data_IF_476820318708
#
_entry.id   IF_476820318708
#
_cell.length_a   1.000
_cell.length_b   1.000
_cell.length_c   1.000
_cell.angle_alpha   90.00
_cell.angle_beta   90.00
_cell.angle_gamma   90.00
#
_symmetry.space_group_name_H-M   'P 1'
#
loop_
_entity.id
_entity.type
_entity.pdbx_description
1 polymer ?
#
# COMPACT_ATOMS: atom_id res chain seq x y z
N UNK A 1 23.02 -1.04 2.60
CA UNK A 1 24.12 -1.32 3.16
C UNK A 1 24.96 -0.63 3.58
N UNK A 2 25.02 -0.57 5.43
CA UNK A 2 26.59 0.61 5.59
C UNK A 2 27.81 -0.30 5.46
N UNK A 3 28.73 0.56 4.36
CA UNK A 3 29.83 0.20 4.11
C UNK A 3 30.94 0.32 5.05
N UNK A 4 32.30 -0.50 5.43
CA UNK A 4 33.22 -0.68 6.47
C UNK A 4 33.48 0.87 6.74
N UNK A 5 33.83 2.09 5.73
CA UNK A 5 33.98 2.98 5.84
C UNK A 5 32.33 3.89 6.49
N UNK A 6 31.29 3.86 6.49
CA UNK A 6 29.82 4.85 6.77
C UNK A 6 29.92 4.15 8.42
N UNK A 7 30.17 3.20 8.80
CA UNK A 7 30.21 2.25 9.95
C UNK A 7 30.87 2.67 11.10
N UNK A 8 32.18 3.37 10.64
CA UNK A 8 33.23 4.18 11.83
C UNK A 8 32.37 5.37 12.04
N UNK A 9 31.70 6.20 11.31
CA UNK A 9 31.39 7.98 11.32
C UNK A 9 30.29 7.11 12.40
N UNK A 10 29.43 6.26 12.57
CA UNK A 10 28.38 5.98 13.59
C UNK A 10 28.89 5.23 15.19
N UNK A 11 30.25 5.10 15.05
CA UNK A 11 30.96 4.19 16.34
C UNK A 11 31.10 4.70 17.56
N UNK A 12 30.51 4.53 18.74
CA UNK A 12 30.34 4.97 19.84
C UNK A 12 31.79 4.76 20.46
N UNK A 13 32.29 6.33 20.88
CA UNK A 13 33.59 7.22 20.76
C UNK A 13 34.86 6.09 22.05
N UNK A 14 33.77 5.80 22.75
CA UNK A 14 34.08 5.03 24.47
C UNK A 14 34.79 3.71 24.15
N UNK A 15 34.47 2.95 22.67
CA UNK A 15 34.84 1.47 22.32
C UNK A 15 35.69 1.36 21.27
N UNK A 16 36.87 0.39 21.40
CA UNK A 16 37.90 0.11 19.97
C UNK A 16 36.51 0.01 19.07
N UNK A 17 36.83 0.82 18.09
CA UNK A 17 36.31 0.49 16.63
C UNK A 17 36.65 -1.26 16.14
N UNK A 18 35.44 -1.68 15.98
CA UNK A 18 35.14 -3.22 15.44
C UNK A 18 34.29 -3.76 14.45
N UNK A 19 34.34 -3.48 13.13
CA UNK A 19 33.54 -3.90 11.89
C UNK A 19 32.87 -4.79 12.44
N UNK A 20 31.50 -4.56 12.11
CA UNK A 20 30.03 -5.47 12.49
C UNK A 20 29.74 -6.02 10.98
N UNK A 21 29.36 -6.90 10.75
CA UNK A 21 28.87 -7.57 9.39
C UNK A 21 27.63 -7.50 9.25
N UNK A 22 26.55 -7.22 7.99
CA UNK A 22 25.26 -7.21 8.23
C UNK A 22 24.59 -8.09 9.05
N UNK A 23 25.10 -9.66 8.97
CA UNK A 23 24.63 -10.97 9.72
C UNK A 23 24.87 -10.74 10.99
N UNK A 24 26.10 -10.33 11.58
CA UNK A 24 26.01 -10.11 12.91
C UNK A 24 25.07 -8.51 13.59
N UNK A 25 24.89 -7.56 12.64
CA UNK A 25 23.62 -6.68 12.73
C UNK A 25 22.80 -7.13 13.05
N UNK A 26 22.08 -8.06 12.15
CA UNK A 26 20.60 -8.97 12.45
C UNK A 26 20.58 -9.66 13.25
N UNK A 27 21.33 -10.63 13.91
CA UNK A 27 20.99 -11.08 14.72
C UNK A 27 21.46 -10.35 16.20
N UNK A 28 21.83 -9.32 16.25
CA UNK A 28 22.18 -8.93 17.47
C UNK A 28 20.47 -7.91 17.65
N UNK A 29 20.35 -7.46 16.33
CA UNK A 29 19.33 -6.46 16.31
C UNK A 29 17.82 -7.11 17.05
N UNK A 30 18.00 -8.78 16.45
CA UNK A 30 16.92 -9.52 16.58
C UNK A 30 16.94 -9.82 17.98
N UNK A 31 18.27 -10.14 18.72
CA UNK A 31 18.13 -10.46 20.06
C UNK A 31 17.40 -8.86 21.14
N UNK A 32 17.93 -7.91 20.42
CA UNK A 32 17.51 -6.71 21.34
C UNK A 32 16.24 -6.52 21.65
N UNK A 33 16.17 -5.97 22.65
CA UNK A 33 14.41 -5.06 22.95
C UNK A 33 13.37 -4.95 22.25
N UNK A 34 14.23 -3.86 21.50
CA UNK A 34 14.00 -3.16 20.37
C UNK A 34 13.75 -3.96 19.13
N UNK A 35 14.32 -4.74 18.93
CA UNK A 35 14.29 -5.90 17.35
C UNK A 35 12.82 -7.00 18.42
N UNK A 36 12.82 -7.79 19.64
CA UNK A 36 11.97 -8.17 19.84
C UNK A 36 10.84 -7.67 20.18
N UNK A 37 10.49 -6.51 20.37
CA UNK A 37 9.32 -5.38 20.35
C UNK A 37 8.28 -5.61 18.68
N UNK A 38 9.78 -5.51 17.92
CA UNK A 38 8.88 -4.91 16.70
C UNK A 38 8.34 -6.33 16.22
N UNK A 39 9.41 -7.32 16.44
CA UNK A 39 8.72 -8.92 16.16
C UNK A 39 7.24 -9.44 16.50
N UNK A 40 7.09 -8.79 18.44
CA UNK A 40 6.08 -8.96 18.70
C UNK A 40 4.81 -8.72 17.95
N UNK A 41 4.76 -7.23 17.69
CA UNK A 41 3.87 -5.99 17.39
C UNK A 41 3.64 -6.33 15.77
N UNK A 42 4.68 -6.74 15.07
CA UNK A 42 4.40 -7.51 13.84
C UNK A 42 3.50 -9.45 13.62
N UNK A 43 4.05 -9.91 14.66
CA UNK A 43 3.13 -11.10 14.80
C UNK A 43 2.04 -10.37 15.44
N UNK A 44 1.69 -9.78 16.30
CA UNK A 44 0.33 -8.99 16.84
C UNK A 44 -0.42 -8.33 16.01
N UNK A 45 -0.18 -7.94 14.96
CA UNK A 45 -0.56 -7.24 13.91
C UNK A 45 -0.78 -7.93 12.95
N UNK A 46 -0.47 -9.44 12.23
CA UNK A 46 -0.61 -10.57 12.06
C UNK A 46 -1.78 -11.14 12.61
N UNK A 47 -2.52 -10.86 14.04
CA UNK A 47 -3.68 -11.30 14.38
C UNK A 47 -5.06 -10.34 13.66
N UNK A 48 -5.33 -10.60 12.39
CA UNK A 48 -6.11 -10.14 11.35
C UNK A 48 -7.41 -9.58 12.12
N UNK A 49 -7.86 -9.74 13.00
CA UNK A 49 -8.96 -9.57 13.35
C UNK A 49 -9.36 -7.94 13.57
N UNK A 50 -8.29 -7.23 13.82
CA UNK A 50 -8.13 -5.57 13.89
C UNK A 50 -7.17 -5.02 12.92
N UNK A 51 -7.04 -5.44 11.70
CA UNK A 51 -6.33 -4.73 9.90
C UNK A 51 -7.78 -3.82 10.23
N UNK A 52 -7.44 -2.61 10.25
CA UNK A 52 -8.13 -1.55 9.97
C UNK A 52 -9.25 -2.04 8.63
N UNK A 53 -10.53 -1.94 8.33
CA UNK A 53 -11.30 -1.59 7.30
C UNK A 53 -10.73 -1.11 6.35
N UNK A 54 -9.44 0.11 6.59
CA UNK A 54 -8.95 1.42 5.87
C UNK A 54 -7.63 1.04 5.70
N UNK A 55 -6.94 0.14 6.20
CA UNK A 55 -5.59 -0.20 6.03
C UNK A 55 -5.47 -0.91 4.45
N UNK A 56 -5.43 0.35 3.27
CA UNK A 56 -5.26 -0.25 2.15
C UNK A 56 -6.33 -0.84 1.51
N UNK A 57 -7.53 -0.39 0.79
CA UNK A 57 -8.48 -1.07 -0.06
C UNK A 57 -7.75 -2.04 -1.30
N UNK A 58 -7.71 -3.43 -0.51
CA UNK A 58 -7.51 -4.68 -1.62
C UNK A 58 -8.14 -4.54 -2.66
N UNK A 59 -9.14 -3.81 -3.24
CA UNK A 59 -10.07 -3.73 -4.42
C UNK A 59 -9.50 -3.03 -4.93
N UNK A 60 -8.70 -3.62 -6.50
CA UNK A 60 -8.40 -2.91 -7.66
C UNK A 60 -9.83 -2.72 -8.57
N UNK A 61 -10.71 -2.49 -7.80
CA UNK A 61 -11.84 -1.94 -8.78
C UNK A 61 -12.55 -0.87 -7.27
N UNK A 62 -12.51 -0.12 -6.71
CA UNK A 62 -13.23 0.10 -6.15
C UNK A 62 -14.51 0.57 -6.34
N UNK A 63 -15.45 0.14 -7.20
CA UNK A 63 -17.08 0.08 -7.68
C UNK A 63 -17.31 -1.29 -7.88
N UNK A 64 -18.30 -1.42 -7.69
CA UNK A 64 -18.79 -2.77 -7.75
C UNK A 64 -19.32 -2.55 -9.29
N UNK A 65 -19.22 -4.17 -9.96
CA UNK A 65 -20.07 -4.01 -11.37
C UNK A 65 -21.18 -3.47 -11.61
N UNK A 66 -22.29 -3.74 -10.97
CA UNK A 66 -23.37 -2.63 -10.86
C UNK A 66 -23.48 -1.35 -10.97
N UNK A 67 -22.35 -0.76 -10.19
CA UNK A 67 -21.98 0.58 -10.17
C UNK A 67 -21.61 1.55 -11.63
N UNK A 68 -20.61 0.35 -12.10
CA UNK A 68 -20.20 0.35 -13.48
C UNK A 68 -21.11 0.58 -14.55
N UNK A 69 -22.15 -0.55 -14.26
CA UNK A 69 -23.37 -0.36 -15.98
C UNK A 69 -24.07 0.30 -15.00
N UNK A 70 -24.80 0.73 -14.10
CA UNK A 70 -25.46 2.31 -14.45
C UNK A 70 -24.52 3.79 -14.58
N UNK A 71 -23.18 3.48 -14.41
CA UNK A 71 -22.60 4.90 -14.56
C UNK A 71 -22.30 4.74 -16.36
N UNK A 72 -22.07 3.82 -16.65
CA UNK A 72 -22.26 3.62 -18.50
C UNK A 72 -24.04 3.95 -19.05
N UNK A 73 -25.18 3.29 -18.40
CA UNK A 73 -26.42 3.83 -18.57
C UNK A 73 -26.75 4.95 -18.62
N UNK A 74 -25.95 5.46 -17.31
CA UNK A 74 -26.37 7.34 -16.96
C UNK A 74 -25.99 7.61 -18.62
N UNK A 75 -24.87 7.53 -19.00
CA UNK A 75 -23.96 8.60 -20.15
C UNK A 75 -24.50 8.08 -21.32
N UNK A 76 -24.94 6.84 -21.88
CA UNK A 76 -25.60 6.43 -22.80
C UNK A 76 -27.15 7.41 -23.22
N UNK A 77 -27.71 7.24 -21.93
CA UNK A 77 -29.41 7.60 -21.78
C UNK A 77 -28.86 9.42 -21.84
N UNK A 78 -27.91 9.88 -21.24
CA UNK A 78 -27.59 11.55 -21.52
C UNK A 78 -27.33 11.53 -23.04
N UNK A 79 -26.44 10.76 -23.67
CA UNK A 79 -26.04 10.93 -25.26
C UNK A 79 -27.57 10.99 -25.75
N UNK A 80 -28.26 10.08 -25.54
CA UNK A 80 -29.48 9.75 -26.51
C UNK A 80 -30.09 10.53 -26.21
N UNK A 81 -30.42 11.54 -25.14
CA UNK A 81 -31.23 12.74 -24.51
C UNK A 81 -30.80 13.66 -25.31
N UNK A 82 -29.32 14.22 -25.29
CA UNK A 82 -28.47 15.34 -26.17
C UNK A 82 -29.18 15.27 -27.52
N UNK A 83 -29.14 13.53 -27.97
CA UNK A 83 -28.64 13.80 -29.40
C UNK A 83 -30.01 13.58 -30.05
N UNK A 84 -31.30 13.30 -29.29
CA UNK A 84 -32.69 13.01 -29.33
C UNK A 84 -33.52 13.43 -30.64
N UNK A 85 -33.01 14.71 -30.80
CA UNK A 85 -33.26 15.62 -32.10
C UNK A 85 -32.90 15.13 -33.59
N UNK A 86 -31.77 14.55 -33.18
CA UNK A 86 -31.12 13.74 -34.62
C UNK A 86 -31.45 12.17 -34.91
N UNK A 87 -31.95 11.65 -33.64
CA UNK A 87 -32.71 10.87 -33.86
C UNK A 87 -34.27 10.30 -34.02
N UNK A 88 -34.82 11.57 -33.91
CA UNK A 88 -36.16 11.63 -34.47
C UNK A 88 -36.24 12.28 -35.68
N UNK A 89 -35.09 13.24 -35.93
CA UNK A 89 -35.31 14.00 -37.42
C UNK A 89 -34.52 12.58 -38.67
N UNK A 90 -34.21 12.10 -37.54
CA UNK A 90 -33.81 10.46 -38.95
C UNK A 90 -35.01 9.26 -39.38
N UNK A 91 -35.66 9.06 -37.96
CA UNK A 91 -37.07 8.05 -37.87
C UNK A 91 -38.11 8.55 -38.73
N UNK A 92 -38.25 9.77 -38.67
CA UNK A 92 -39.45 10.57 -39.85
C UNK A 92 -39.23 11.08 -41.09
N UNK A 93 -37.81 10.68 -41.90
CA UNK A 93 -37.40 11.21 -42.85
C UNK A 93 -37.63 9.73 -43.82
#
# INVERSE_FOLDING_TARGET
VLSRKDQAQYWFRSEPYAYVSVNQFVEKFKASDIGQKLSRELLGQLDESQSHKDAVSFSIYSLSKWELLKACMSREMLLVRRNSFVYIFKTVQ
#
